data_IF_778422203636
#
_entry.id   IF_778422203636
#
_cell.length_a   1.000
_cell.length_b   1.000
_cell.length_c   1.000
_cell.angle_alpha   90.00
_cell.angle_beta   90.00
_cell.angle_gamma   90.00
#
_symmetry.space_group_name_H-M   'P 1'
#
loop_
_entity.id
_entity.type
_entity.pdbx_description
1 polymer ?
#
# COMPACT_ATOMS: atom_id res chain seq x y z
N UNK A 1 12.59 -5.84 12.59
CA UNK A 1 11.02 -5.96 12.46
C UNK A 1 11.17 -4.46 12.22
N UNK A 2 10.51 -3.71 10.84
CA UNK A 2 9.95 -2.69 10.74
C UNK A 2 9.46 -1.91 11.82
N UNK A 3 9.66 -0.77 12.70
CA UNK A 3 8.64 -0.22 13.89
C UNK A 3 8.33 0.81 12.74
N UNK A 4 6.73 0.32 12.03
CA UNK A 4 6.07 1.69 11.85
C UNK A 4 4.89 2.17 13.00
N UNK A 5 4.57 3.23 13.17
CA UNK A 5 4.08 4.24 13.94
C UNK A 5 2.62 3.55 13.60
N UNK A 6 1.45 3.46 14.38
CA UNK A 6 0.20 3.55 13.88
C UNK A 6 -0.16 3.92 12.91
N UNK A 7 0.50 5.26 12.61
CA UNK A 7 0.24 6.44 11.43
C UNK A 7 0.59 5.81 10.44
N UNK A 8 1.79 5.46 10.37
CA UNK A 8 2.15 4.60 9.18
C UNK A 8 1.69 3.15 9.01
N UNK A 9 1.33 2.57 9.87
CA UNK A 9 0.62 1.33 9.32
C UNK A 9 -1.16 2.16 8.67
N UNK A 10 -1.67 2.86 9.59
CA UNK A 10 -2.88 3.41 8.73
C UNK A 10 -2.45 3.73 7.68
N UNK A 11 -1.83 4.54 7.17
CA UNK A 11 -1.09 4.57 5.78
C UNK A 11 -1.19 3.81 4.86
N UNK A 12 -0.20 2.90 4.94
CA UNK A 12 -0.12 1.57 4.54
C UNK A 12 -1.78 0.82 4.14
N UNK A 13 -2.50 0.29 5.04
CA UNK A 13 -3.34 -0.33 5.25
C UNK A 13 -4.45 0.90 4.34
N UNK A 14 -4.63 1.81 4.46
CA UNK A 14 -5.47 2.50 3.71
C UNK A 14 -5.45 2.82 2.05
N UNK A 15 -4.07 2.81 2.09
CA UNK A 15 -3.90 2.91 0.28
C UNK A 15 -4.22 1.48 -0.07
N UNK A 16 -3.65 0.30 0.79
CA UNK A 16 -3.60 -1.08 -0.33
C UNK A 16 -5.17 -1.02 0.11
N UNK A 17 -5.98 -1.30 0.78
CA UNK A 17 -7.59 -0.92 0.70
C UNK A 17 -8.04 -0.47 -0.10
N UNK A 18 -7.52 0.84 -0.20
CA UNK A 18 -8.22 1.84 -1.70
C UNK A 18 -7.50 1.53 -3.11
N UNK A 19 -6.61 0.60 -3.36
CA UNK A 19 -5.94 0.06 -4.52
C UNK A 19 -6.86 -0.98 -4.46
N UNK A 20 -7.20 -2.24 -3.64
CA UNK A 20 -7.49 -3.66 -3.34
C UNK A 20 -9.44 -3.06 -4.45
N UNK A 21 -9.69 -1.95 -3.56
CA UNK A 21 -11.52 -2.11 -3.74
C UNK A 21 -11.86 -1.04 -5.03
N UNK A 22 -10.57 -0.42 -5.55
CA UNK A 22 -10.29 0.35 -7.06
C UNK A 22 -10.13 -0.81 -8.33
N UNK A 23 -9.77 -1.74 -7.99
CA UNK A 23 -9.38 -2.65 -8.83
C UNK A 23 -9.88 -4.26 -8.62
N UNK A 24 -11.28 -4.10 -7.80
CA UNK A 24 -11.98 -5.24 -7.72
C UNK A 24 -11.27 -6.72 -7.03
N UNK A 25 -9.70 -6.62 -6.59
CA UNK A 25 -8.58 -7.38 -5.75
C UNK A 25 -9.47 -7.55 -4.44
N UNK A 26 -9.45 -8.86 -4.03
CA UNK A 26 -9.21 -9.26 -2.84
C UNK A 26 -7.91 -9.48 -2.02
N UNK A 27 -7.73 -7.93 -0.83
CA UNK A 27 -6.56 -7.89 0.00
C UNK A 27 -6.06 -9.17 0.69
N UNK A 28 -6.63 -10.46 1.14
CA UNK A 28 -5.83 -11.76 1.15
C UNK A 28 -5.46 -12.37 0.22
N UNK A 29 -5.82 -12.32 -1.38
CA UNK A 29 -5.56 -12.65 -2.66
C UNK A 29 -3.89 -12.44 -2.68
N UNK A 30 -3.27 -13.48 -3.29
CA UNK A 30 -1.97 -13.52 -3.79
C UNK A 30 -1.42 -11.75 -4.11
N UNK A 31 -2.62 -11.41 -5.29
CA UNK A 31 -2.51 -9.84 -5.87
C UNK A 31 -2.67 -8.66 -4.53
N UNK A 32 -3.35 -8.82 -3.62
CA UNK A 32 -3.85 -8.06 -2.50
C UNK A 32 -2.18 -8.58 -1.65
N UNK A 33 -2.01 -9.48 -1.26
CA UNK A 33 -0.65 -9.14 -0.60
C UNK A 33 0.57 -9.04 -1.15
N UNK A 34 0.72 -9.05 -2.66
CA UNK A 34 1.41 -8.12 -3.41
C UNK A 34 1.92 -6.62 -3.82
N UNK A 35 0.06 -6.19 -3.63
CA UNK A 35 0.15 -4.70 -3.41
C UNK A 35 0.43 -3.74 -1.85
N UNK A 36 0.37 -4.91 -0.58
CA UNK A 36 0.62 -4.81 0.66
C UNK A 36 2.67 -4.60 0.49
N UNK A 37 3.22 -5.32 -0.10
CA UNK A 37 4.85 -5.66 -0.16
C UNK A 37 5.03 -4.39 -0.57
N UNK A 38 4.65 -4.19 -1.62
CA UNK A 38 4.80 -2.82 -2.92
C UNK A 38 4.23 -1.61 -2.24
N UNK A 39 3.49 -1.91 -1.43
CA UNK A 39 3.06 -0.40 -0.71
C UNK A 39 4.13 0.06 0.38
N UNK A 40 4.50 -1.20 0.87
CA UNK A 40 5.95 -1.26 1.94
C UNK A 40 7.39 -0.91 1.37
N UNK A 41 7.24 -1.24 0.49
CA UNK A 41 8.82 -0.68 -0.45
C UNK A 41 8.82 0.62 -1.05
N UNK A 42 7.38 0.64 -1.57
CA UNK A 42 7.40 2.22 -1.74
C UNK A 42 7.35 3.54 -0.76
N UNK A 43 7.02 3.03 0.34
CA UNK A 43 6.27 3.61 1.73
C UNK A 43 7.82 3.90 2.45
N UNK A 44 8.86 2.37 2.38
CA UNK A 44 10.56 2.57 3.05
C UNK A 44 11.15 3.34 1.68
N UNK A 45 10.77 3.58 0.63
CA UNK A 45 11.91 4.43 -0.23
C UNK A 45 11.55 6.08 0.27
N UNK A 46 10.04 6.47 0.41
CA UNK A 46 10.08 7.65 0.61
C UNK A 46 8.43 7.76 1.64
N UNK A 47 8.98 7.48 3.33
CA UNK A 47 8.04 7.73 4.57
C UNK A 47 7.32 9.03 4.61
N UNK A 48 7.22 10.04 3.34
CA UNK A 48 6.79 11.12 3.13
C UNK A 48 5.23 11.03 2.53
N UNK A 49 4.96 9.71 1.78
CA UNK A 49 3.90 9.83 1.05
C UNK A 49 2.99 9.67 1.84
N UNK A 50 1.78 10.27 1.15
CA UNK A 50 0.48 10.13 1.97
C UNK A 50 -0.30 8.68 1.19
N UNK A 51 -1.47 8.13 1.76
CA UNK A 51 -1.99 7.45 1.62
C UNK A 51 -2.46 7.43 0.21
N UNK A 52 -2.74 8.25 -0.65
CA UNK A 52 -2.93 8.80 -1.85
C UNK A 52 -1.87 8.60 -2.81
N UNK A 53 -0.64 8.71 -2.00
CA UNK A 53 0.51 8.56 -3.43
C UNK A 53 1.08 7.32 -3.29
N UNK A 54 0.97 6.50 -2.04
CA UNK A 54 1.06 5.16 -2.23
C UNK A 54 -0.22 4.56 -3.23
N UNK A 55 -1.22 5.18 -3.11
CA UNK A 55 -2.26 4.22 -4.06
C UNK A 55 -2.08 4.45 -5.42
N UNK A 56 -1.83 5.64 -5.74
CA UNK A 56 -1.43 6.25 -7.18
C UNK A 56 -0.02 5.47 -7.47
N UNK A 57 0.82 5.44 -6.89
CA UNK A 57 1.94 4.64 -7.47
C UNK A 57 2.11 3.03 -6.93
N UNK A 58 0.83 2.46 -6.68
CA UNK A 58 0.82 1.07 -6.58
C UNK A 58 -0.25 1.23 -8.04
N UNK A 59 -0.69 1.82 -8.92
CA UNK A 59 -1.54 1.73 -10.39
C UNK A 59 -0.34 2.39 -10.73
N UNK A 60 0.16 3.14 -10.90
CA UNK A 60 1.08 3.66 -11.63
C UNK A 60 2.23 2.35 -11.77
N UNK A 61 2.73 1.18 -11.07
CA UNK A 61 3.54 0.16 -10.97
C UNK A 61 2.38 -0.78 -10.16
N UNK A 62 0.97 -1.48 -11.00
CA UNK A 62 0.42 -2.51 -10.93
C UNK A 62 1.70 -3.44 -9.69
N UNK A 63 1.67 -4.59 -8.79
CA UNK A 63 2.30 -5.77 -8.50
C UNK A 63 1.82 -7.16 -9.51
#
# INVERSE_FOLDING_TARGET
MMDYSDREFETLAQAVKSWCQSNGVDPESERGRAATGRAIELFNRNPSLSSKDLQQALTSSPP
#
